data_IF_621422047449
#
_entry.id   IF_621422047449
#
_cell.length_a   1.000
_cell.length_b   1.000
_cell.length_c   1.000
_cell.angle_alpha   90.00
_cell.angle_beta   90.00
_cell.angle_gamma   90.00
#
_symmetry.space_group_name_H-M   'P 1'
#
loop_
_entity.id
_entity.type
_entity.pdbx_description
1 polymer ?
#
# COMPACT_ATOMS: atom_id res chain seq x y z
N UNK A 1 -14.71 0.89 -0.65
CA UNK A 1 -14.95 0.17 0.12
C UNK A 1 -13.15 -1.07 -0.41
N UNK A 2 -12.77 -1.53 0.70
CA UNK A 2 -11.60 -2.59 0.03
C UNK A 2 -12.19 -3.88 -0.48
N UNK A 3 -11.82 -4.14 -1.44
CA UNK A 3 -12.03 -5.26 -2.39
C UNK A 3 -11.51 -6.74 -1.58
N UNK A 4 -12.22 -6.87 -0.28
CA UNK A 4 -11.59 -8.14 0.26
C UNK A 4 -11.57 -9.59 0.03
N UNK A 5 -13.51 -9.63 -0.90
CA UNK A 5 -13.67 -11.10 -0.96
C UNK A 5 -13.05 -11.83 -2.24
N UNK A 6 -12.64 -10.90 -3.37
CA UNK A 6 -12.18 -11.37 -4.62
C UNK A 6 -10.11 -11.43 -3.39
N UNK A 7 -9.59 -11.04 -2.88
CA UNK A 7 -8.38 -10.96 -2.06
C UNK A 7 -8.53 -12.01 -1.37
N UNK A 8 -9.73 -12.55 -0.49
CA UNK A 8 -9.82 -13.82 0.04
C UNK A 8 -10.13 -14.95 -1.13
N UNK A 9 -10.74 -14.97 -1.85
CA UNK A 9 -10.97 -15.90 -3.05
C UNK A 9 -9.78 -16.27 -3.47
N UNK A 10 -8.95 -15.46 -4.30
CA UNK A 10 -7.58 -15.41 -5.06
C UNK A 10 -6.88 -16.19 -3.52
N UNK A 11 -6.53 -16.09 -2.81
CA UNK A 11 -5.67 -16.68 -1.74
C UNK A 11 -5.88 -17.93 -1.34
N UNK A 12 -7.50 -18.14 -1.03
CA UNK A 12 -8.34 -19.92 -1.26
C UNK A 12 -7.36 -20.28 -2.50
N UNK A 13 -7.85 -20.28 -3.25
CA UNK A 13 -7.69 -20.83 -4.40
C UNK A 13 -6.25 -20.76 -4.70
N UNK A 14 -5.19 -20.24 -4.75
CA UNK A 14 -3.96 -20.02 -4.85
C UNK A 14 -3.17 -21.27 -4.06
N UNK A 15 -3.45 -21.43 -2.45
CA UNK A 15 -3.54 -22.51 -1.51
C UNK A 15 -3.98 -23.69 -1.78
N UNK A 16 -5.10 -24.17 -2.47
CA UNK A 16 -5.93 -25.33 -3.16
C UNK A 16 -5.03 -25.63 -4.11
N UNK A 17 -4.78 -25.11 -5.12
CA UNK A 17 -3.64 -25.15 -6.77
C UNK A 17 -2.40 -25.45 -6.17
N UNK A 18 -1.58 -24.60 -4.54
CA UNK A 18 -0.44 -25.15 -4.14
C UNK A 18 -0.36 -26.40 -3.76
N UNK A 19 -1.01 -26.93 -3.07
CA UNK A 19 -1.71 -28.13 -2.20
C UNK A 19 -1.82 -29.23 -3.43
N UNK A 20 -2.74 -28.91 -4.74
CA UNK A 20 -2.85 -29.61 -5.13
C UNK A 20 -1.94 -30.55 -6.58
N UNK A 21 -0.82 -28.72 -7.05
CA UNK A 21 0.34 -29.55 -8.27
C UNK A 21 1.80 -29.42 -6.78
N UNK A 22 1.84 -29.01 -5.61
CA UNK A 22 3.33 -29.56 -5.52
C UNK A 22 2.93 -30.41 -3.96
N UNK A 23 2.20 -30.33 -3.48
CA UNK A 23 2.30 -32.15 -2.46
C UNK A 23 1.55 -33.41 -2.82
N UNK A 24 0.15 -33.19 -3.67
CA UNK A 24 0.06 -34.41 -4.16
C UNK A 24 0.51 -34.79 -5.57
N UNK A 25 0.75 -33.33 -6.45
CA UNK A 25 1.35 -33.57 -7.77
C UNK A 25 -0.13 -34.05 -8.92
N UNK A 26 -1.08 -33.76 -8.52
CA UNK A 26 -2.69 -34.27 -9.87
C UNK A 26 -2.67 -33.34 -10.24
N UNK A 27 -3.20 -33.99 -11.37
CA UNK A 27 -4.20 -33.01 -12.34
C UNK A 27 -5.61 -32.44 -11.72
N UNK A 28 -6.05 -31.61 -12.19
CA UNK A 28 -7.19 -31.32 -10.92
C UNK A 28 -8.59 -32.09 -11.60
N UNK A 29 -8.67 -33.48 -12.73
CA UNK A 29 -9.74 -34.15 -12.29
C UNK A 29 -9.67 -35.49 -11.07
N UNK A 30 -7.88 -35.69 -11.22
CA UNK A 30 -7.44 -36.62 -9.72
C UNK A 30 -8.08 -36.07 -9.00
N UNK A 31 -7.79 -34.42 -9.03
CA UNK A 31 -7.96 -34.40 -7.32
C UNK A 31 -9.35 -34.11 -7.19
N UNK A 32 -10.14 -33.92 -7.87
CA UNK A 32 -11.74 -34.09 -7.60
C UNK A 32 -11.65 -35.42 -7.57
N UNK A 33 -11.65 -36.35 -8.43
CA UNK A 33 -12.06 -37.59 -7.85
C UNK A 33 -11.66 -38.28 -6.62
N UNK A 34 -10.46 -37.67 -5.89
CA UNK A 34 -9.99 -38.16 -4.77
C UNK A 34 -10.95 -37.39 -3.77
N UNK A 35 -10.87 -36.59 -4.16
CA UNK A 35 -11.87 -35.38 -2.61
C UNK A 35 -12.99 -35.99 -2.59
N UNK A 36 -13.95 -36.92 -3.78
CA UNK A 36 -15.30 -36.94 -3.76
C UNK A 36 -15.06 -38.74 -3.10
N UNK A 37 -13.67 -38.85 -3.34
CA UNK A 37 -14.03 -40.13 -2.63
C UNK A 37 -13.77 -40.77 -1.16
N UNK A 38 -13.15 -39.48 -0.28
CA UNK A 38 -12.45 -39.44 0.78
C UNK A 38 -13.53 -38.51 1.60
N UNK A 39 -14.12 -37.39 1.39
CA UNK A 39 -14.87 -36.46 1.91
C UNK A 39 -16.31 -36.22 1.64
N UNK A 40 -16.58 -37.21 0.44
CA UNK A 40 -17.84 -36.97 0.10
C UNK A 40 -18.41 -35.18 -0.64
N UNK A 41 -17.15 -34.96 -0.69
CA UNK A 41 -17.69 -33.35 -1.36
C UNK A 41 -17.80 -33.60 -3.03
N UNK A 42 -18.76 -33.34 -3.49
CA UNK A 42 -19.50 -32.94 -4.55
C UNK A 42 -18.53 -31.37 -5.36
N UNK A 43 -17.71 -31.60 -6.03
CA UNK A 43 -17.04 -30.34 -6.91
C UNK A 43 -16.84 -31.35 -7.85
N UNK A 44 -17.01 -30.41 -9.19
CA UNK A 44 -16.68 -29.92 -10.72
C UNK A 44 -14.84 -30.11 -11.15
N UNK A 45 -14.16 -30.38 -12.01
CA UNK A 45 -13.03 -30.02 -12.43
C UNK A 45 -13.24 -28.66 -13.04
N UNK A 46 -14.35 -28.14 -13.64
CA UNK A 46 -14.48 -26.67 -13.59
C UNK A 46 -14.58 -26.12 -12.61
N UNK A 47 -15.52 -26.58 -11.50
CA UNK A 47 -15.63 -25.54 -10.32
C UNK A 47 -13.61 -25.77 -10.00
N UNK A 48 -13.21 -26.78 -9.55
CA UNK A 48 -12.01 -26.37 -9.06
C UNK A 48 -11.31 -25.43 -9.77
N UNK A 49 -11.08 -25.63 -11.46
CA UNK A 49 -10.32 -24.26 -12.09
C UNK A 49 -10.67 -22.71 -11.70
N UNK A 50 -12.24 -22.55 -11.48
CA UNK A 50 -12.98 -21.48 -11.16
C UNK A 50 -12.09 -20.86 -9.56
N UNK A 51 -11.78 -22.06 -8.90
CA UNK A 51 -11.88 -21.57 -7.40
C UNK A 51 -10.21 -21.44 -7.25
N UNK A 52 -10.06 -22.41 -8.47
CA UNK A 52 -7.62 -22.27 -8.20
C UNK A 52 -7.87 -20.38 -8.56
N UNK A 53 -7.98 -20.17 -9.88
CA UNK A 53 -7.97 -19.25 -10.68
C UNK A 53 -8.69 -17.73 -9.99
N UNK A 54 -9.85 -18.08 -8.92
CA UNK A 54 -10.49 -16.91 -8.59
C UNK A 54 -11.47 -16.37 -9.14
N UNK A 55 -12.13 -17.03 -10.50
CA UNK A 55 -13.04 -16.39 -11.48
C UNK A 55 -13.88 -17.25 -10.84
N UNK A 56 -14.65 -16.05 -10.11
CA UNK A 56 -15.94 -15.65 -9.70
C UNK A 56 -17.16 -15.53 -11.26
N UNK A 57 -18.59 -15.85 -11.13
CA UNK A 57 -19.11 -14.85 -11.99
C UNK A 57 -20.51 -14.65 -11.42
N UNK A 58 -20.57 -13.38 -10.97
CA UNK A 58 -21.32 -12.82 -10.16
C UNK A 58 -22.73 -13.32 -10.49
N UNK A 59 -23.07 -13.45 -11.62
CA UNK A 59 -24.58 -13.75 -12.06
C UNK A 59 -24.92 -15.35 -11.96
N UNK A 60 -24.25 -16.34 -11.42
CA UNK A 60 -24.86 -17.32 -11.46
C UNK A 60 -24.26 -18.08 -10.23
N UNK A 61 -22.56 -17.93 -9.67
CA UNK A 61 -22.51 -18.12 -8.20
C UNK A 61 -21.94 -16.98 -7.30
N UNK A 62 -22.28 -16.48 -6.70
CA UNK A 62 -21.63 -15.06 -5.42
C UNK A 62 -20.84 -15.35 -5.29
N UNK A 63 -20.74 -16.91 -4.44
CA UNK A 63 -19.85 -17.65 -3.42
C UNK A 63 -18.60 -18.65 -4.35
N UNK A 64 -17.44 -18.45 -3.97
CA UNK A 64 -16.69 -19.30 -4.48
C UNK A 64 -16.85 -20.69 -4.12
N UNK A 65 -17.09 -20.54 -2.82
CA UNK A 65 -17.11 -22.11 -1.83
C UNK A 65 -18.57 -21.87 -1.19
N UNK A 66 -18.56 -23.00 -0.65
CA UNK A 66 -20.00 -22.98 0.46
C UNK A 66 -19.06 -23.66 1.51
N UNK A 67 -19.84 -23.53 2.75
CA UNK A 67 -19.10 -23.80 3.80
C UNK A 67 -18.94 -25.59 4.47
N UNK A 68 -19.67 -26.22 3.54
CA UNK A 68 -19.39 -27.54 3.15
C UNK A 68 -18.23 -27.96 2.50
N UNK A 69 -18.28 -27.30 1.38
CA UNK A 69 -16.87 -27.55 0.36
C UNK A 69 -15.47 -26.93 1.49
N UNK A 70 -15.73 -25.60 2.29
CA UNK A 70 -14.93 -25.61 3.20
C UNK A 70 -14.47 -26.45 4.10
N UNK A 71 -14.97 -27.67 4.93
CA UNK A 71 -15.11 -27.88 5.89
C UNK A 71 -14.12 -28.99 5.18
N UNK A 72 -14.85 -29.70 3.86
CA UNK A 72 -14.35 -30.62 3.63
C UNK A 72 -12.85 -30.90 2.81
N UNK A 73 -12.89 -29.68 2.04
CA UNK A 73 -11.12 -29.12 2.04
C UNK A 73 -9.87 -29.24 2.74
N UNK A 74 -10.35 -28.39 3.99
CA UNK A 74 -9.69 -28.31 4.76
C UNK A 74 -9.22 -30.12 5.76
N UNK A 75 -9.99 -30.57 5.85
CA UNK A 75 -10.01 -32.32 6.41
C UNK A 75 -9.11 -32.50 5.32
N UNK A 76 -9.13 -32.60 4.02
CA UNK A 76 -8.44 -32.97 2.75
C UNK A 76 -7.47 -32.75 2.89
N UNK A 77 -7.15 -31.11 3.10
CA UNK A 77 -5.41 -30.51 3.13
C UNK A 77 -4.99 -31.36 4.13
N UNK A 78 -5.81 -31.55 5.05
CA UNK A 78 -4.99 -31.53 6.66
C UNK A 78 -4.63 -30.09 7.63
N UNK A 79 -5.46 -29.20 7.25
CA UNK A 79 -5.86 -27.70 7.80
C UNK A 79 -6.98 -27.72 8.46
N UNK A 80 -6.39 -26.68 9.60
CA UNK A 80 -7.95 -25.87 9.87
C UNK A 80 -9.00 -25.07 8.83
N UNK A 81 -9.88 -24.84 8.89
CA UNK A 81 -10.92 -24.14 7.96
C UNK A 81 -10.18 -22.50 8.16
N UNK A 82 -9.68 -22.17 9.19
CA UNK A 82 -9.28 -20.86 9.61
C UNK A 82 -7.72 -20.76 8.68
N UNK A 83 -6.89 -21.74 8.79
CA UNK A 83 -5.98 -21.89 7.60
C UNK A 83 -5.80 -21.68 6.38
N UNK A 84 -7.07 -22.50 6.34
CA UNK A 84 -7.15 -22.70 4.71
C UNK A 84 -7.90 -21.04 4.09
N UNK A 85 -8.72 -20.69 4.51
CA UNK A 85 -9.30 -19.27 4.78
C UNK A 85 -7.88 -18.20 3.94
N UNK A 86 -7.49 -18.11 6.05
CA UNK A 86 -6.63 -17.08 6.17
C UNK A 86 -4.94 -17.20 6.08
N UNK A 87 -4.31 -18.41 5.41
CA UNK A 87 -3.47 -19.00 5.70
C UNK A 87 -2.46 -19.05 7.68
N UNK A 88 -1.39 -19.52 7.58
CA UNK A 88 -0.40 -19.33 8.53
C UNK A 88 -0.58 -18.08 9.29
N UNK A 89 0.47 -18.49 10.12
CA UNK A 89 0.30 -17.12 11.22
C UNK A 89 1.08 -15.64 10.05
N UNK A 90 1.85 -16.25 9.32
CA UNK A 90 2.81 -15.33 8.38
C UNK A 90 2.20 -14.42 7.34
N UNK A 91 1.06 -15.47 7.34
CA UNK A 91 0.27 -15.30 5.63
C UNK A 91 -0.61 -14.01 6.58
N UNK A 92 -1.22 -14.36 7.89
CA UNK A 92 -2.00 -13.46 8.61
C UNK A 92 -1.43 -12.35 8.68
N UNK A 93 0.06 -12.09 9.48
CA UNK A 93 0.73 -10.61 9.25
C UNK A 93 0.57 -10.22 7.89
N UNK A 94 1.34 -10.62 7.24
CA UNK A 94 0.99 -9.94 5.65
C UNK A 94 -0.29 -9.68 5.43
N UNK A 95 -1.26 -10.05 5.23
CA UNK A 95 -2.54 -9.82 5.27
C UNK A 95 -3.23 -8.20 6.09
N UNK A 96 -2.68 -8.51 7.74
CA UNK A 96 -2.96 -6.67 8.00
C UNK A 96 -1.79 -6.39 7.74
N UNK A 97 -0.68 -6.57 7.18
CA UNK A 97 -0.18 -5.69 6.81
C UNK A 97 -0.95 -4.73 5.39
N UNK A 98 -1.04 -5.70 4.86
CA UNK A 98 -1.86 -5.21 3.26
C UNK A 98 -2.92 -4.34 3.84
N UNK A 99 -3.80 -5.11 4.45
CA UNK A 99 -4.86 -4.30 5.06
C UNK A 99 -4.81 -2.78 5.85
N UNK A 100 -3.44 -2.55 6.47
CA UNK A 100 -3.21 -1.25 6.78
C UNK A 100 -2.95 -0.10 5.83
N UNK A 101 -1.90 -0.78 4.81
CA UNK A 101 -1.81 -0.11 3.74
C UNK A 101 -2.84 0.07 3.29
N UNK A 102 -3.79 -0.64 2.34
CA UNK A 102 -4.91 0.16 1.43
C UNK A 102 -5.86 0.86 2.23
N UNK A 103 -5.85 0.92 3.69
CA UNK A 103 -6.28 2.23 4.71
C UNK A 103 -5.91 3.46 4.13
N UNK A 104 -4.32 3.13 4.73
CA UNK A 104 -3.47 4.34 4.37
C UNK A 104 -3.80 5.02 2.98
N UNK A 105 -3.60 4.42 1.86
CA UNK A 105 -3.84 4.75 0.51
C UNK A 105 -5.14 5.18 0.31
N UNK A 106 -6.32 4.47 0.88
CA UNK A 106 -7.26 5.41 0.87
C UNK A 106 -7.73 5.11 -0.90
N UNK A 107 -7.58 4.45 -1.80
CA UNK A 107 -7.84 4.27 -2.91
C UNK A 107 -7.33 5.73 -3.62
N UNK A 108 -5.48 6.26 -3.05
CA UNK A 108 -5.30 7.19 -3.97
C UNK A 108 -4.88 6.89 -5.37
N UNK A 109 -5.05 8.13 -6.43
CA UNK A 109 -4.26 7.67 -7.84
C UNK A 109 -3.52 8.20 -8.12
N UNK A 110 -2.55 8.31 -8.92
CA UNK A 110 -1.46 8.89 -10.26
C UNK A 110 -2.24 9.88 -11.11
N UNK A 111 -2.01 11.00 -10.91
CA UNK A 111 -2.91 12.34 -11.53
C UNK A 111 -2.48 12.03 -13.14
N UNK A 112 -1.35 11.71 -13.27
CA UNK A 112 -0.59 11.07 -14.92
C UNK A 112 -1.16 10.19 -15.69
N UNK A 113 -1.19 9.00 -14.93
CA UNK A 113 -1.75 7.82 -15.12
C UNK A 113 -3.22 7.22 -14.96
N UNK A 114 -3.81 7.73 -13.84
CA UNK A 114 -5.23 7.87 -13.21
C UNK A 114 -5.01 6.49 -12.71
N UNK A 115 -4.05 5.62 -12.64
CA UNK A 115 -3.82 4.71 -11.35
C UNK A 115 -3.52 4.46 -10.39
N UNK A 116 -4.07 3.56 -9.52
CA UNK A 116 -3.98 3.74 -8.44
C UNK A 116 -2.65 3.74 -7.71
N UNK A 117 -2.00 4.03 -6.79
CA UNK A 117 -0.69 4.52 -6.37
C UNK A 117 -0.61 3.14 -5.31
N UNK A 118 0.53 2.31 -5.81
CA UNK A 118 0.90 1.08 -5.09
C UNK A 118 1.69 1.31 -4.23
N UNK A 119 2.64 0.54 -3.12
CA UNK A 119 3.10 0.76 -1.96
C UNK A 119 4.59 -0.09 -2.12
N UNK A 120 4.29 -0.63 -3.46
CA UNK A 120 5.42 -1.71 -4.20
C UNK A 120 5.91 -1.63 -4.98
N UNK A 121 7.24 -2.01 -4.89
CA UNK A 121 8.25 -2.18 -6.29
C UNK A 121 8.00 -3.61 -6.95
N UNK A 122 7.47 -2.90 -7.96
CA UNK A 122 7.41 -3.91 -8.87
C UNK A 122 8.83 -4.47 -9.85
N UNK A 123 9.37 -5.69 -8.98
CA UNK A 123 10.43 -5.91 -9.72
C UNK A 123 10.49 -7.00 -10.70
N UNK A 124 8.94 -7.66 -11.13
CA UNK A 124 8.98 -8.12 -11.97
C UNK A 124 9.55 -7.78 -13.54
N UNK A 125 10.83 -7.90 -13.92
CA UNK A 125 11.47 -7.44 -15.22
C UNK A 125 11.32 -9.11 -16.02
N UNK A 126 11.15 -9.34 -17.19
CA UNK A 126 11.14 -10.84 -17.62
C UNK A 126 12.26 -10.61 -18.70
N UNK A 127 12.98 -11.63 -18.51
CA UNK A 127 13.94 -11.61 -19.59
C UNK A 127 13.54 -11.28 -21.18
N UNK A 128 12.46 -11.32 -21.70
CA UNK A 128 11.63 -11.10 -22.79
C UNK A 128 11.68 -9.64 -22.52
N UNK A 129 11.51 -9.06 -21.96
CA UNK A 129 11.21 -7.33 -21.36
C UNK A 129 12.28 -6.78 -21.80
N UNK A 130 13.64 -7.15 -21.44
CA UNK A 130 14.87 -6.69 -21.11
C UNK A 130 15.51 -6.55 -22.74
N UNK A 131 14.96 -7.92 -22.92
CA UNK A 131 15.51 -7.86 -24.81
C UNK A 131 14.35 -7.31 -25.99
N UNK A 132 13.19 -6.84 -25.42
CA UNK A 132 12.23 -5.87 -26.10
C UNK A 132 12.82 -4.79 -26.31
N UNK A 133 13.47 -4.43 -25.53
CA UNK A 133 13.83 -2.89 -25.31
C UNK A 133 15.10 -2.58 -26.56
N UNK A 134 15.73 -3.67 -26.62
CA UNK A 134 16.82 -4.12 -27.28
C UNK A 134 16.43 -3.73 -29.45
N UNK A 135 15.02 -4.33 -29.07
CA UNK A 135 14.58 -4.30 -30.42
C UNK A 135 13.55 -3.06 -30.71
N UNK A 136 13.21 -1.85 -29.71
CA UNK A 136 12.01 -1.26 -29.75
C UNK A 136 10.77 -1.31 -30.33
N UNK A 137 10.40 -2.26 -29.75
CA UNK A 137 9.01 -3.00 -30.64
C UNK A 137 8.19 -3.85 -28.97
N UNK A 138 7.27 -2.98 -28.33
CA UNK A 138 5.88 -3.60 -28.56
C UNK A 138 5.77 -4.02 -27.16
N UNK A 139 6.19 -3.38 -25.81
CA UNK A 139 5.89 -3.90 -24.56
C UNK A 139 5.46 -2.89 -23.87
N UNK A 140 4.93 -1.57 -23.97
CA UNK A 140 4.93 -0.33 -23.46
C UNK A 140 4.62 -0.71 -21.81
N UNK A 141 4.12 -1.32 -21.42
CA UNK A 141 3.48 -1.73 -19.82
C UNK A 141 5.14 -2.07 -19.48
N UNK A 142 6.12 -2.70 -19.88
CA UNK A 142 7.18 -3.51 -19.27
C UNK A 142 8.16 -2.51 -19.42
N UNK A 143 8.09 -1.74 -20.38
CA UNK A 143 9.32 -0.89 -20.21
C UNK A 143 8.44 0.78 -19.58
N UNK A 144 8.13 0.90 -19.12
CA UNK A 144 7.01 1.50 -18.26
C UNK A 144 7.67 1.69 -16.69
N UNK A 145 7.48 -0.22 -16.71
CA UNK A 145 8.07 -0.94 -14.99
C UNK A 145 9.19 -0.71 -15.02
N UNK A 146 9.95 -1.05 -15.75
CA UNK A 146 10.89 -1.29 -15.85
C UNK A 146 12.04 0.40 -15.62
N UNK A 147 11.41 1.03 -16.52
CA UNK A 147 12.07 2.69 -15.98
C UNK A 147 11.85 3.02 -14.70
N UNK A 148 10.59 2.90 -13.83
CA UNK A 148 9.86 2.67 -12.94
C UNK A 148 11.07 2.35 -11.96
N UNK A 149 11.33 0.91 -11.82
CA UNK A 149 11.94 0.44 -11.08
C UNK A 149 13.31 0.88 -11.20
N UNK A 150 14.07 1.56 -12.21
CA UNK A 150 15.38 1.88 -12.37
C UNK A 150 15.30 3.37 -11.76
N UNK A 151 14.17 4.04 -12.24
CA UNK A 151 14.26 5.37 -11.45
C UNK A 151 13.91 5.16 -9.77
N UNK A 152 13.34 4.42 -9.30
CA UNK A 152 12.99 4.01 -7.86
C UNK A 152 14.27 3.64 -7.28
N UNK A 153 15.13 2.45 -7.61
CA UNK A 153 16.63 2.26 -7.31
C UNK A 153 17.57 3.34 -7.33
N UNK A 154 17.32 3.81 -8.71
CA UNK A 154 18.37 5.22 -8.43
C UNK A 154 18.30 6.56 -7.29
N UNK A 155 16.92 6.79 -7.16
CA UNK A 155 16.25 7.75 -5.98
C UNK A 155 16.74 7.17 -4.24
N UNK A 156 17.02 5.80 -4.39
CA UNK A 156 16.51 4.85 -3.03
C UNK A 156 17.74 4.55 -2.74
N UNK A 157 18.79 4.24 -3.64
CA UNK A 157 20.01 3.08 -3.08
C UNK A 157 21.24 3.87 -2.65
N UNK A 158 21.88 3.73 -1.85
CA UNK A 158 22.81 5.07 -2.08
C UNK A 158 24.25 4.16 -1.60
N UNK A 159 24.37 3.00 -2.19
CA UNK A 159 25.79 2.32 -2.26
C UNK A 159 26.76 2.75 -3.56
N UNK A 160 27.69 3.20 -3.34
CA UNK A 160 28.77 4.48 -4.25
C UNK A 160 28.62 3.46 -5.18
N UNK A 161 28.85 2.38 -5.65
CA UNK A 161 29.58 1.46 -7.43
C UNK A 161 28.24 1.49 -7.59
N UNK A 162 27.18 0.47 -6.97
CA UNK A 162 25.63 0.62 -7.54
C UNK A 162 25.33 1.75 -8.53
N UNK A 163 25.27 3.21 -7.05
CA UNK A 163 24.27 3.98 -7.57
C UNK A 163 24.68 4.48 -8.81
N UNK A 164 26.19 4.54 -9.07
CA UNK A 164 26.67 4.99 -9.96
C UNK A 164 26.26 4.12 -11.30
N UNK A 165 26.09 2.45 -11.39
CA UNK A 165 25.86 2.05 -12.41
C UNK A 165 24.28 2.16 -12.48
N UNK A 166 23.45 2.22 -11.66
CA UNK A 166 21.87 2.41 -11.95
C UNK A 166 21.87 3.32 -12.37
N UNK A 167 22.77 4.59 -11.98
CA UNK A 167 22.06 6.11 -12.51
C UNK A 167 22.58 6.00 -14.01
N UNK A 168 23.93 4.85 -14.26
CA UNK A 168 24.09 5.08 -16.47
C UNK A 168 23.18 4.50 -16.52
N UNK A 169 22.30 3.32 -16.04
CA UNK A 169 21.13 2.91 -16.94
C UNK A 169 19.86 3.44 -16.83
N UNK A 170 19.60 4.38 -15.84
CA UNK A 170 18.01 5.19 -15.91
C UNK A 170 18.41 6.36 -16.86
N UNK A 171 19.63 7.32 -16.64
CA UNK A 171 19.87 8.17 -17.94
C UNK A 171 20.28 7.45 -19.49
N UNK A 172 20.53 6.55 -19.24
CA UNK A 172 20.79 6.25 -20.52
C UNK A 172 19.48 5.34 -21.16
N UNK A 173 18.36 4.86 -20.40
CA UNK A 173 17.50 3.77 -20.69
C UNK A 173 16.87 3.59 -21.88
N UNK A 174 16.60 5.05 -22.75
CA UNK A 174 16.61 4.86 -23.92
C UNK A 174 17.38 4.64 -25.40
N UNK A 175 18.90 4.20 -24.54
CA UNK A 175 19.80 4.78 -25.63
C UNK A 175 20.98 3.38 -25.65
N UNK A 176 20.36 2.77 -24.27
CA UNK A 176 21.52 1.44 -24.30
C UNK A 176 20.81 0.18 -24.83
N UNK A 177 21.35 -0.59 -25.84
CA UNK A 177 20.91 -1.41 -26.39
C UNK A 177 20.15 -2.97 -25.13
N UNK A 178 20.84 -2.67 -23.93
CA UNK A 178 20.53 -3.83 -23.26
C UNK A 178 20.49 -3.58 -21.70
N UNK A 179 20.03 -3.87 -21.06
CA UNK A 179 20.25 -3.47 -19.84
C UNK A 179 20.57 -4.21 -18.98
N UNK A 180 21.58 -4.11 -17.99
CA UNK A 180 22.70 -5.41 -16.99
C UNK A 180 22.05 -5.99 -16.48
N UNK A 181 21.57 -6.97 -16.45
CA UNK A 181 21.16 -8.53 -15.46
C UNK A 181 21.18 -8.04 -14.06
N UNK A 182 23.00 -8.18 -14.33
CA UNK A 182 23.77 -8.05 -13.04
C UNK A 182 23.29 -7.00 -11.76
N UNK A 183 23.00 -5.44 -12.36
CA UNK A 183 22.95 -4.40 -11.90
C UNK A 183 21.84 -4.65 -11.35
N UNK A 184 20.32 -5.46 -12.12
CA UNK A 184 18.87 -5.86 -11.78
C UNK A 184 18.99 -6.13 -10.73
N UNK A 185 19.57 -7.41 -10.40
CA UNK A 185 19.16 -8.37 -9.25
C UNK A 185 20.10 -8.15 -8.40
N UNK A 186 20.99 -7.19 -8.53
CA UNK A 186 22.05 -6.29 -7.53
C UNK A 186 20.84 -5.20 -6.51
N UNK A 187 19.98 -4.86 -7.63
CA UNK A 187 18.73 -4.07 -6.77
C UNK A 187 17.74 -5.20 -5.75
N UNK A 188 17.32 -5.93 -7.04
CA UNK A 188 16.56 -6.60 -6.51
C UNK A 188 16.83 -7.13 -4.76
N UNK A 189 18.10 -7.58 -5.17
CA UNK A 189 18.94 -8.07 -3.38
C UNK A 189 18.95 -7.48 -2.42
N UNK A 190 19.70 -5.75 -2.72
CA UNK A 190 19.44 -4.56 -1.96
C UNK A 190 17.79 -5.00 -0.87
N UNK A 191 16.79 -4.40 -2.34
CA UNK A 191 15.32 -4.31 -1.29
C UNK A 191 15.12 -5.35 -0.85
N UNK A 192 15.35 -6.81 -1.25
CA UNK A 192 14.93 -8.15 -0.79
C UNK A 192 15.29 -7.88 0.57
N UNK A 193 16.83 -7.53 0.88
CA UNK A 193 17.30 -6.97 2.38
C UNK A 193 16.44 -6.32 3.38
N UNK A 194 16.93 -4.86 2.58
CA UNK A 194 16.15 -3.86 3.73
C UNK A 194 14.76 -3.98 3.28
N UNK A 195 14.02 -4.21 2.21
CA UNK A 195 12.34 -4.01 2.19
C UNK A 195 11.87 -5.45 1.58
N UNK A 196 12.02 -6.48 2.27
CA UNK A 196 11.47 -7.78 1.56
C UNK A 196 10.09 -7.63 1.66
N UNK A 197 9.24 -7.45 2.29
CA UNK A 197 7.45 -7.23 2.01
C UNK A 197 7.39 -6.20 0.74
N UNK A 198 8.00 -5.25 1.05
CA UNK A 198 7.58 -4.08 -0.37
C UNK A 198 7.82 -4.25 -1.96
N UNK A 199 8.88 -5.22 -2.11
CA UNK A 199 9.46 -5.93 -3.31
C UNK A 199 8.76 -7.25 -3.60
N UNK A 200 8.29 -7.86 -2.63
CA UNK A 200 7.48 -9.40 -2.47
C UNK A 200 6.17 -9.13 -4.01
N UNK A 201 6.66 -10.13 -4.81
CA UNK A 201 5.94 -9.95 -6.08
C UNK A 201 4.40 -10.31 -5.52
N UNK A 202 4.56 -11.33 -4.47
CA UNK A 202 2.61 -11.68 -4.39
C UNK A 202 1.94 -10.52 -3.37
N UNK A 203 2.95 -10.01 -2.42
CA UNK A 203 2.38 -9.27 -2.02
C UNK A 203 2.01 -7.90 -2.81
N UNK A 204 2.59 -7.90 -3.75
CA UNK A 204 2.38 -6.57 -4.53
C UNK A 204 0.77 -6.80 -5.26
N UNK A 205 0.67 -8.73 -5.76
CA UNK A 205 -0.50 -8.72 -6.64
C UNK A 205 -1.32 -9.42 -5.64
N UNK A 206 -1.41 -9.13 -4.24
CA UNK A 206 -2.51 -9.11 -3.16
C UNK A 206 -3.03 -7.57 -3.49
N UNK A 207 -1.81 -6.92 -2.42
CA UNK A 207 -2.59 -5.24 -2.82
C UNK A 207 -3.19 -4.85 -3.97
N UNK A 208 -3.08 -5.46 -4.96
CA UNK A 208 -3.91 -4.73 -6.41
C UNK A 208 -5.05 -5.54 -5.92
N UNK A 209 -5.35 -6.77 -5.60
CA UNK A 209 -6.93 -7.22 -5.49
C UNK A 209 -7.63 -6.50 -3.86
N UNK A 210 -7.26 -6.00 -3.30
CA UNK A 210 -7.36 -5.29 -2.15
C UNK A 210 -7.67 -4.02 -2.08
N UNK A 211 -6.80 -2.99 -3.28
CA UNK A 211 -7.17 -1.75 -3.24
C UNK A 211 -8.73 -1.41 -4.07
N UNK A 212 -9.02 -0.59 -3.38
CA UNK A 212 -10.38 0.19 -4.35
C UNK A 212 -10.37 1.62 -4.17
N UNK A 213 -11.49 1.74 -5.05
CA UNK A 213 -11.77 3.47 -5.25
C UNK A 213 -11.53 4.29 -4.23
N UNK A 214 -11.56 5.52 -4.08
CA UNK A 214 -11.56 6.24 -2.28
C UNK A 214 -12.86 5.73 -1.63
N UNK A 215 -12.33 5.44 -0.61
CA UNK A 215 -13.72 5.39 0.50
C UNK A 215 -13.88 6.77 1.50
N UNK A 216 -14.78 7.55 1.80
CA UNK A 216 -14.75 8.33 3.04
C UNK A 216 -15.19 7.99 3.71
N UNK A 217 -15.84 7.01 4.27
CA UNK A 217 -16.22 6.07 5.73
C UNK A 217 -14.80 5.37 6.03
N UNK A 218 -13.32 5.83 5.18
CA UNK A 218 -12.49 5.37 5.80
C UNK A 218 -11.17 6.15 5.77
N UNK A 219 -11.76 7.52 5.69
CA UNK A 219 -10.80 8.61 5.79
C UNK A 219 -10.30 9.20 7.49
N UNK A 220 -10.71 8.50 8.66
CA UNK A 220 -10.39 8.87 9.87
C UNK A 220 -9.23 7.72 9.97
N UNK A 221 -9.80 6.78 9.64
CA UNK A 221 -8.68 5.52 10.40
C UNK A 221 -7.31 5.41 9.16
N UNK A 222 -7.72 6.00 7.69
CA UNK A 222 -6.46 6.21 7.21
C UNK A 222 -5.51 7.34 7.66
N UNK A 223 -5.84 8.93 7.92
CA UNK A 223 -5.61 9.53 8.52
C UNK A 223 -5.01 9.67 9.91
N UNK A 224 -5.84 8.66 11.04
CA UNK A 224 -5.06 8.09 12.34
C UNK A 224 -3.78 7.25 11.72
N UNK A 225 -3.83 6.45 10.84
CA UNK A 225 -2.50 5.18 11.02
C UNK A 225 -1.16 5.96 9.94
N UNK A 226 -1.63 7.21 9.14
CA UNK A 226 -1.00 8.07 9.02
C UNK A 226 0.06 8.65 9.63
N UNK A 227 -0.85 9.36 10.93
CA UNK A 227 -0.37 10.01 11.76
C UNK A 227 0.39 9.15 12.89
N UNK A 228 0.37 8.06 12.74
CA UNK A 228 0.95 7.09 14.02
C UNK A 228 2.55 6.48 12.62
N UNK A 229 2.50 6.66 11.43
CA UNK A 229 3.71 7.32 10.91
C UNK A 229 4.40 8.00 11.31
N UNK A 230 4.24 9.52 11.35
CA UNK A 230 4.59 10.94 12.22
C UNK A 230 6.03 10.17 13.04
N UNK A 231 5.53 8.81 13.97
CA UNK A 231 6.74 8.45 15.04
C UNK A 231 7.84 8.81 14.46
N UNK A 232 8.13 8.34 13.02
CA UNK A 232 9.44 8.78 12.57
C UNK A 232 9.85 10.13 11.82
N UNK A 233 10.57 10.72 12.45
CA UNK A 233 10.82 12.15 11.96
C UNK A 233 10.87 12.44 10.92
N UNK A 234 12.09 11.59 10.17
CA UNK A 234 12.22 12.01 8.48
C UNK A 234 11.05 11.96 7.59
N UNK A 235 9.80 10.89 7.91
CA UNK A 235 8.90 11.05 7.32
C UNK A 235 7.85 12.23 8.00
N UNK A 236 7.28 12.87 8.90
CA UNK A 236 7.04 13.95 9.58
C UNK A 236 7.41 15.47 8.57
N UNK A 237 8.38 15.08 8.36
CA UNK A 237 9.47 16.57 7.80
C UNK A 237 9.08 15.70 6.51
N UNK A 238 9.35 15.29 5.57
CA UNK A 238 9.19 15.17 4.56
C UNK A 238 7.19 15.25 4.02
N UNK A 239 6.45 14.55 4.84
CA UNK A 239 5.05 14.97 4.48
C UNK A 239 4.94 15.90 4.78
N UNK A 240 4.96 16.63 5.64
CA UNK A 240 4.87 18.14 6.40
C UNK A 240 5.38 19.48 4.96
N UNK A 241 6.64 19.10 4.56
CA UNK A 241 7.11 19.83 3.57
C UNK A 241 6.32 19.28 2.24
N UNK A 242 5.64 18.46 2.09
CA UNK A 242 4.70 18.16 0.93
C UNK A 242 3.07 18.96 0.97
N UNK A 243 2.19 18.57 2.40
CA UNK A 243 1.27 19.52 2.60
C UNK A 243 1.67 21.17 2.41
N UNK A 244 2.83 21.76 2.98
CA UNK A 244 3.18 23.09 3.03
C UNK A 244 3.16 23.62 1.44
N UNK A 245 3.90 22.62 0.92
CA UNK A 245 4.19 22.99 -0.91
C UNK A 245 2.47 23.36 -1.41
N UNK A 246 1.73 21.78 -1.17
CA UNK A 246 0.87 21.89 -1.15
C UNK A 246 -0.39 23.04 -1.14
N UNK A 247 -0.44 23.49 0.17
CA UNK A 247 -0.75 24.66 0.76
C UNK A 247 -0.18 26.51 0.23
N UNK A 248 1.00 26.54 -0.18
CA UNK A 248 1.18 27.67 -0.79
C UNK A 248 1.13 27.55 -1.83
N UNK A 249 1.08 26.65 -2.78
CA UNK A 249 0.65 26.49 -4.36
C UNK A 249 -0.87 26.75 -4.84
N UNK A 250 -1.70 26.28 -3.95
CA UNK A 250 -3.39 26.82 -3.77
C UNK A 250 -3.31 28.02 -3.42
N UNK A 251 -2.70 28.76 -2.74
CA UNK A 251 -2.67 30.47 -2.57
C UNK A 251 -2.09 31.22 -3.80
N UNK A 252 -0.82 30.72 -3.79
CA UNK A 252 0.07 31.58 -4.53
C UNK A 252 -0.26 31.39 -6.23
N UNK A 253 -0.59 30.03 -6.34
CA UNK A 253 -0.55 29.93 -8.03
C UNK A 253 -2.03 29.69 -8.47
N UNK A 254 -2.98 30.50 -8.94
CA UNK A 254 -3.95 30.51 -9.02
C UNK A 254 -4.59 29.13 -10.58
N UNK A 255 -5.04 28.39 -10.19
CA UNK A 255 -5.58 27.05 -10.94
C UNK A 255 -4.44 25.95 -11.26
N UNK A 256 -3.12 26.63 -10.21
CA UNK A 256 -1.88 25.37 -10.36
C UNK A 256 -2.62 24.03 -9.74
N UNK A 257 -3.66 24.19 -8.67
CA UNK A 257 -4.21 22.75 -8.08
C UNK A 257 -5.54 22.80 -8.39
N UNK A 258 -6.41 22.14 -8.68
CA UNK A 258 -7.70 22.02 -9.07
C UNK A 258 -8.58 22.07 -8.15
N UNK A 259 -9.91 22.49 -7.53
CA UNK A 259 -10.62 22.63 -6.40
C UNK A 259 -10.72 20.99 -5.70
N UNK A 260 -10.93 19.89 -6.50
CA UNK A 260 -11.33 18.31 -5.90
C UNK A 260 -9.53 17.90 -5.27
N UNK A 261 -8.71 18.63 -5.34
CA UNK A 261 -6.92 18.15 -5.02
C UNK A 261 -6.88 19.44 -3.68
N UNK A 262 -7.81 20.21 -3.37
CA UNK A 262 -7.31 21.56 -2.29
C UNK A 262 -7.14 20.70 -0.95
N UNK A 263 -6.77 21.08 -0.54
CA UNK A 263 -6.54 20.54 1.18
C UNK A 263 -6.46 21.38 2.40
N UNK A 264 -7.38 21.57 2.99
CA UNK A 264 -7.26 22.45 3.91
C UNK A 264 -6.49 21.61 5.11
N UNK A 265 -5.38 22.42 5.88
CA UNK A 265 -4.47 21.94 6.79
C UNK A 265 -5.27 21.35 7.73
N UNK A 266 -6.28 22.05 7.98
CA UNK A 266 -7.41 21.41 9.06
C UNK A 266 -7.48 19.70 9.11
N UNK A 267 -8.48 19.69 7.71
CA UNK A 267 -8.62 18.13 7.51
C UNK A 267 -8.24 17.39 7.73
N UNK A 268 -6.46 17.58 7.86
CA UNK A 268 -5.68 16.31 8.51
C UNK A 268 -5.81 16.24 9.99
N UNK A 269 -6.39 17.76 10.45
CA UNK A 269 -6.53 17.68 11.62
C UNK A 269 -7.40 16.97 12.22
N UNK A 270 -8.67 17.20 11.61
CA UNK A 270 -9.84 16.50 11.56
C UNK A 270 -9.96 15.42 11.45
N UNK A 271 -8.80 14.39 11.06
CA UNK A 271 -8.91 13.32 10.43
C UNK A 271 -9.76 13.07 8.79
N UNK A 272 -10.04 14.02 8.65
CA UNK A 272 -10.68 14.25 6.90
C UNK A 272 -9.83 14.33 5.75
N UNK A 273 -10.19 14.03 4.60
CA UNK A 273 -9.85 13.70 3.76
C UNK A 273 -8.94 13.01 3.12
N UNK A 274 -8.19 12.62 1.44
CA UNK A 274 -7.83 11.45 1.31
C UNK A 274 -5.68 12.18 1.43
N UNK A 275 -5.14 11.58 2.58
CA UNK A 275 -3.66 12.20 2.63
C UNK A 275 -2.89 10.38 2.29
N UNK A 276 -3.12 9.63 1.22
CA UNK A 276 -2.32 8.22 1.27
C UNK A 276 -1.14 8.50 0.11
N UNK A 277 -1.90 9.64 -1.12
CA UNK A 277 -0.65 9.67 -2.27
C UNK A 277 0.40 10.75 -1.72
N UNK A 278 0.13 11.93 -0.83
CA UNK A 278 1.04 12.31 -0.36
C UNK A 278 2.00 11.58 0.90
N UNK A 279 1.14 11.17 1.54
CA UNK A 279 2.02 9.68 2.34
C UNK A 279 3.36 9.29 1.76
N UNK A 280 2.96 8.51 0.28
CA UNK A 280 4.13 8.24 -0.29
C UNK A 280 4.58 8.71 -1.15
N UNK A 281 4.24 10.41 -1.39
CA UNK A 281 5.16 11.43 -2.03
C UNK A 281 4.80 10.46 -3.83
N UNK A 282 4.06 10.10 -3.96
CA UNK A 282 4.04 9.33 -5.22
C UNK A 282 5.14 8.78 -5.81
N UNK A 283 5.27 7.94 -5.07
CA UNK A 283 7.12 7.07 -4.54
C UNK A 283 8.37 8.02 -5.62
N UNK A 284 8.13 9.58 -4.82
CA UNK A 284 9.65 10.28 -5.08
C UNK A 284 10.46 10.42 -3.80
N UNK A 285 11.29 10.93 -3.95
CA UNK A 285 12.39 11.20 -2.90
C UNK A 285 11.85 10.50 -1.34
N UNK A 286 10.95 11.02 -0.88
CA UNK A 286 10.18 10.86 0.13
C UNK A 286 9.38 9.05 0.55
N UNK A 287 9.80 8.58 -0.37
CA UNK A 287 9.18 7.15 -0.96
C UNK A 287 9.80 5.95 0.58
N UNK A 288 11.61 6.12 0.48
CA UNK A 288 11.75 5.59 1.13
C UNK A 288 11.57 6.10 3.01
N UNK A 289 11.77 7.30 2.97
CA UNK A 289 11.03 7.43 4.32
C UNK A 289 9.50 7.20 5.08
N UNK A 290 8.61 7.02 3.66
CA UNK A 290 7.56 5.86 4.04
C UNK A 290 7.35 4.55 4.17
N UNK A 291 8.65 3.93 3.52
CA UNK A 291 9.03 2.44 3.77
C UNK A 291 9.27 2.09 4.94
N UNK A 292 10.29 3.34 5.68
CA UNK A 292 11.11 3.29 6.67
C UNK A 292 9.66 3.41 7.90
N UNK A 293 9.04 4.85 8.03
CA UNK A 293 7.68 4.89 8.85
C UNK A 293 7.12 3.69 8.62
N UNK A 294 6.70 2.87 7.59
CA UNK A 294 6.00 1.58 7.96
C UNK A 294 5.83 0.85 8.69
N UNK A 295 7.58 0.74 8.51
CA UNK A 295 8.42 -0.86 8.62
C UNK A 295 8.54 -0.46 10.42
N UNK A 296 9.12 0.72 10.85
CA UNK A 296 8.95 1.06 12.51
C UNK A 296 7.82 1.09 12.89
N UNK A 297 6.62 1.58 12.77
CA UNK A 297 5.12 1.96 12.89
C UNK A 297 4.78 0.56 12.95
N UNK A 298 4.94 -0.55 11.99
CA UNK A 298 4.62 -1.68 12.18
C UNK A 298 5.20 -2.72 13.42
N UNK A 299 6.69 -2.74 13.64
CA UNK A 299 7.17 -2.89 14.86
C UNK A 299 6.93 -2.48 16.11
N UNK A 300 6.85 -1.55 16.46
CA UNK A 300 6.55 -0.95 17.69
C UNK A 300 4.90 -1.43 17.88
N UNK A 301 3.65 -1.69 16.88
CA UNK A 301 2.55 -2.14 17.18
C UNK A 301 1.80 -3.02 16.64
N UNK A 302 2.85 -3.95 16.12
CA UNK A 302 2.23 -5.14 15.30
C UNK A 302 1.30 -6.15 16.28
N UNK A 303 1.70 -6.54 17.65
CA UNK A 303 0.96 -7.29 18.60
C UNK A 303 -0.14 -6.37 18.93
N UNK A 304 -0.75 -5.30 18.92
CA UNK A 304 -2.05 -4.53 19.36
C UNK A 304 -2.83 -4.68 18.15
N UNK A 305 -2.18 -4.26 16.78
CA UNK A 305 -2.71 -5.00 15.63
C UNK A 305 -3.42 -6.03 15.43
N UNK A 306 -2.24 -7.19 15.22
CA UNK A 306 -2.48 -8.62 15.29
C UNK A 306 -3.45 -9.25 16.31
N UNK A 307 -3.57 -8.74 17.73
CA UNK A 307 -4.69 -8.85 18.35
C UNK A 307 -5.86 -8.77 17.94
N UNK A 308 -6.32 -7.27 17.39
CA UNK A 308 -7.35 -6.69 16.99
C UNK A 308 -7.90 -7.55 16.23
N UNK A 309 -6.92 -7.73 14.89
CA UNK A 309 -7.70 -8.65 13.98
C UNK A 309 -7.55 -10.38 14.13
N UNK A 310 -6.61 -10.80 15.06
CA UNK A 310 -7.24 -12.11 15.54
C UNK A 310 -8.47 -12.22 15.98
N UNK A 311 -9.12 -10.90 17.19
CA UNK A 311 -9.67 -11.17 17.83
C UNK A 311 -11.24 -10.77 16.64
N UNK A 312 -11.30 -10.13 15.85
CA UNK A 312 -12.63 -9.82 14.67
C UNK A 312 -11.96 -10.21 13.86
N UNK A 313 -11.28 -10.38 13.21
CA UNK A 313 -11.31 -11.55 11.77
C UNK A 313 -11.07 -12.76 11.99
N UNK A 314 -9.78 -13.17 12.68
CA UNK A 314 -9.25 -14.77 12.53
C UNK A 314 -9.99 -15.56 13.16
N UNK A 315 -10.37 -15.49 14.72
CA UNK A 315 -10.98 -16.25 15.66
C UNK A 315 -12.63 -16.35 15.27
N UNK A 316 -12.75 -16.91 13.76
CA UNK A 316 -13.90 -16.81 13.80
C UNK A 316 -14.84 -18.05 13.84
N UNK A 317 -15.81 -18.49 14.60
CA UNK A 317 -16.27 -20.04 14.40
C UNK A 317 -17.19 -20.17 13.69
N UNK A 318 -17.08 -20.80 12.42
CA UNK A 318 -17.15 -21.49 11.52
C UNK A 318 -18.60 -22.42 11.81
N UNK A 319 -18.83 -22.55 12.63
CA UNK A 319 -19.88 -23.14 13.05
C UNK A 319 -21.24 -22.31 13.47
N UNK A 320 -21.07 -20.86 13.79
CA UNK A 320 -21.52 -19.90 14.07
C UNK A 320 -21.95 -18.79 12.74
N UNK A 321 -20.84 -18.71 12.16
CA UNK A 321 -20.61 -17.37 11.22
C UNK A 321 -20.42 -18.38 9.75
N UNK A 322 -21.09 -18.11 8.73
CA UNK A 322 -21.31 -18.68 7.33
C UNK A 322 -19.72 -17.97 6.28
N UNK A 323 -19.15 -18.89 6.03
CA UNK A 323 -18.23 -18.24 5.09
C UNK A 323 -18.71 -16.66 4.13
N UNK A 324 -19.58 -17.26 3.32
CA UNK A 324 -20.58 -16.34 2.86
C UNK A 324 -20.93 -14.60 3.58
N UNK A 325 -20.84 -14.35 4.72
CA UNK A 325 -20.91 -13.42 5.38
C UNK A 325 -19.50 -12.63 5.42
N UNK A 326 -18.12 -13.05 5.24
CA UNK A 326 -17.03 -12.67 5.02
C UNK A 326 -16.67 -11.54 3.71
N UNK A 327 -17.31 -11.04 3.17
CA UNK A 327 -17.44 -10.43 2.53
C UNK A 327 -16.77 -9.05 2.46
N UNK A 328 -16.64 -7.82 1.59
CA UNK A 328 -16.62 -6.78 1.33
C UNK A 328 -17.16 -5.59 2.51
N UNK A 329 -18.12 -5.94 3.04
CA UNK A 329 -18.99 -5.12 4.07
C UNK A 329 -18.61 -5.47 5.49
N UNK A 330 -18.06 -6.96 5.41
CA UNK A 330 -17.64 -8.00 7.05
C UNK A 330 -16.13 -6.78 6.93
N UNK A 331 -15.46 -6.90 6.12
CA UNK A 331 -14.34 -6.48 6.67
C UNK A 331 -14.49 -4.63 6.81
N UNK A 332 -14.95 -3.70 6.19
CA UNK A 332 -15.74 -2.68 6.14
C UNK A 332 -16.05 -2.34 7.56
N UNK A 333 -16.88 -3.45 8.05
CA UNK A 333 -17.53 -2.95 9.40
C UNK A 333 -16.47 -3.17 10.15
N UNK A 334 -15.64 -3.89 10.38
CA UNK A 334 -14.52 -4.23 11.22
C UNK A 334 -13.37 -2.92 11.46
N UNK A 335 -13.07 -2.77 9.95
CA UNK A 335 -12.20 -1.05 9.95
C UNK A 335 -13.09 0.17 10.30
N UNK A 336 -14.18 -0.25 10.22
CA UNK A 336 -15.19 1.31 10.91
C UNK A 336 -15.95 0.88 12.08
N UNK A 337 -15.61 -0.23 12.85
CA UNK A 337 -15.58 -0.10 14.30
C UNK A 337 -15.76 0.80 15.28
N UNK A 338 -16.13 0.36 16.09
CA UNK A 338 -15.51 1.87 17.01
C UNK A 338 -14.55 1.51 17.95
N UNK A 339 -14.36 0.27 18.25
CA UNK A 339 -13.17 -0.48 18.65
C UNK A 339 -11.62 -0.23 17.69
N UNK A 340 -12.17 -0.14 16.60
CA UNK A 340 -10.65 -0.20 15.38
C UNK A 340 -10.17 1.07 15.70
N UNK A 341 -11.16 2.56 15.62
CA UNK A 341 -10.79 3.86 15.43
C UNK A 341 -10.15 3.88 17.07
N UNK A 342 -10.62 3.70 17.98
CA UNK A 342 -10.24 3.94 19.29
C UNK A 342 -9.16 3.17 19.47
N UNK A 343 -8.64 2.15 19.54
CA UNK A 343 -7.51 1.74 19.37
C UNK A 343 -6.51 2.35 18.82
N UNK A 344 -6.96 3.03 17.33
CA UNK A 344 -6.05 3.87 17.07
C UNK A 344 -5.60 5.08 17.56
N UNK A 345 -7.08 5.79 17.74
CA UNK A 345 -6.75 7.31 18.77
C UNK A 345 -5.58 6.71 20.13
N UNK A 346 -5.86 6.24 20.84
CA UNK A 346 -5.57 5.54 22.15
C UNK A 346 -4.06 5.43 21.87
N UNK A 347 -3.76 4.25 20.76
CA UNK A 347 -2.12 4.25 20.37
C UNK A 347 -1.43 5.37 19.96
N UNK A 348 -2.11 6.58 19.71
CA UNK A 348 -1.68 7.53 18.80
C UNK A 348 -1.68 8.69 20.03
N UNK A 349 -2.57 8.64 20.88
CA UNK A 349 -2.29 9.56 21.88
C UNK A 349 -0.49 8.84 22.96
N UNK A 350 -0.91 7.88 23.07
CA UNK A 350 0.49 7.06 23.56
C UNK A 350 1.99 7.47 23.10
N UNK A 351 2.23 7.41 21.43
CA UNK A 351 3.09 7.46 20.77
C UNK A 351 3.73 9.28 20.50
N UNK A 352 2.30 10.04 21.06
CA UNK A 352 2.86 11.25 20.88
C UNK A 352 3.89 11.65 22.09
N UNK A 353 3.70 11.03 23.08
CA UNK A 353 4.16 11.10 24.38
C UNK A 353 5.52 10.46 24.64
N UNK A 354 5.93 9.34 23.58
CA UNK A 354 6.32 8.13 23.97
C UNK A 354 8.24 8.85 23.01
N UNK A 355 9.26 8.55 24.18
CA UNK A 355 10.78 9.53 23.85
C UNK A 355 11.30 8.90 22.39
N UNK A 356 10.51 7.62 22.01
CA UNK A 356 11.40 7.04 20.41
C UNK A 356 10.53 8.26 19.10
N UNK A 357 9.38 8.28 19.46
CA UNK A 357 8.01 8.71 18.69
C UNK A 357 7.70 10.29 18.94
N UNK A 358 7.90 11.00 19.70
CA UNK A 358 7.64 12.86 20.32
C UNK A 358 7.88 12.99 19.46
N UNK A 359 9.51 13.00 18.85
CA UNK A 359 9.83 14.63 18.27
C UNK A 359 9.22 14.50 16.29
N UNK A 360 9.29 13.10 16.02
CA UNK A 360 8.61 13.55 14.77
C UNK A 360 6.78 13.90 14.95
N UNK A 361 6.10 13.24 15.97
CA UNK A 361 4.82 14.33 16.48
C UNK A 361 4.58 15.16 16.66
N UNK A 362 5.61 15.81 17.63
CA UNK A 362 5.91 17.48 17.71
C UNK A 362 6.49 17.88 16.35
N UNK A 363 6.98 17.89 16.01
CA UNK A 363 7.58 18.22 14.27
C UNK A 363 6.27 18.39 13.36
N UNK A 364 5.06 17.36 13.00
CA UNK A 364 4.45 17.24 12.64
C UNK A 364 2.77 18.32 13.23
N UNK A 365 3.13 18.55 14.26
CA UNK A 365 2.19 19.40 15.15
C UNK A 365 2.71 20.54 15.11
N UNK A 366 3.90 21.52 15.07
CA UNK A 366 4.73 22.59 15.37
C UNK A 366 4.36 22.62 13.63
N UNK A 367 4.53 22.21 12.33
CA UNK A 367 4.51 22.65 11.05
C UNK A 367 2.78 22.83 10.92
N UNK A 368 1.49 22.22 11.41
CA UNK A 368 0.52 22.71 11.01
C UNK A 368 0.18 23.50 12.22
N UNK A 369 0.61 24.23 13.82
CA UNK A 369 -0.10 24.74 14.11
C UNK A 369 1.29 25.98 13.11
N UNK A 370 1.99 26.06 12.29
CA UNK A 370 2.53 27.14 12.02
C UNK A 370 2.21 27.70 10.46
N UNK A 371 1.32 26.76 9.81
CA UNK A 371 0.38 27.38 8.72
C UNK A 371 -0.73 27.60 8.68
N UNK A 372 -0.81 27.48 10.32
CA UNK A 372 -2.57 28.24 10.90
C UNK A 372 -2.38 29.65 11.51
N UNK A 373 -0.90 29.42 12.22
CA UNK A 373 -0.52 30.80 12.22
C UNK A 373 -0.26 31.90 11.15
N UNK A 374 0.58 31.43 9.89
CA UNK A 374 0.49 32.42 8.28
C UNK A 374 -0.72 32.84 8.26
N UNK A 375 -1.91 31.55 8.39
CA UNK A 375 -3.35 32.17 7.59
C UNK A 375 -3.69 32.56 8.92
N UNK A 376 -3.53 32.86 9.86
CA UNK A 376 -4.61 33.61 10.73
C UNK A 376 -3.70 35.18 11.60
N UNK A 377 -1.98 35.28 10.53
CA UNK A 377 -1.76 36.62 10.18
C UNK A 377 -1.94 36.52 9.07
N UNK A 378 -3.20 37.73 8.80
CA UNK A 378 -3.27 38.39 7.57
C UNK A 378 -2.32 38.98 6.59
N UNK A 379 -1.94 37.87 6.02
CA UNK A 379 -0.44 38.40 5.10
C UNK A 379 -0.76 39.92 4.13
N UNK A 380 -2.13 40.23 4.18
CA UNK A 380 -2.22 41.76 3.70
C UNK A 380 -1.89 42.64 4.57
N UNK A 381 -1.88 42.40 6.23
CA UNK A 381 -1.60 43.39 7.02
C UNK A 381 -0.02 43.32 6.82
N UNK A 382 0.46 42.27 6.44
CA UNK A 382 2.19 41.93 6.30
C UNK A 382 2.66 42.64 5.23
N UNK A 383 1.49 42.49 3.99
CA UNK A 383 2.23 43.19 2.86
C UNK A 383 2.43 44.53 3.10
N UNK A 384 1.65 45.00 3.77
CA UNK A 384 1.24 46.18 3.83
C UNK A 384 2.30 46.92 4.74
N UNK A 385 3.08 45.71 5.30
CA UNK A 385 4.20 46.33 6.42
C UNK A 385 5.23 47.00 4.75
N UNK A 386 5.66 48.01 4.93
CA UNK A 386 6.72 48.30 4.20
C UNK A 386 8.37 47.63 4.20
N UNK A 387 8.43 46.90 5.44
CA UNK A 387 9.52 46.00 5.72
C UNK A 387 9.94 44.75 4.92
N UNK A 388 8.55 44.30 5.03
CA UNK A 388 7.79 43.05 3.79
C UNK A 388 8.41 42.96 2.14
N UNK A 389 7.67 44.22 1.83
CA UNK A 389 7.77 44.85 0.10
C UNK A 389 9.41 44.65 0.27
N UNK A 390 9.81 45.29 1.02
CA UNK A 390 11.77 45.56 0.88
C UNK A 390 12.48 44.27 0.95
N UNK A 391 12.05 43.53 1.34
CA UNK A 391 12.73 41.76 1.70
C UNK A 391 12.67 41.05 0.61
N UNK A 392 11.15 41.23 -0.33
CA UNK A 392 10.47 40.46 -0.97
C UNK A 392 11.66 41.20 -2.48
N UNK A 393 11.55 42.34 -2.44
CA UNK A 393 12.75 43.04 -3.59
C UNK A 393 14.02 42.84 -3.42
N UNK A 394 14.55 42.82 -2.12
CA UNK A 394 16.00 42.26 -2.02
C UNK A 394 16.13 41.01 -2.34
N UNK A 395 15.43 40.10 -1.83
CA UNK A 395 15.60 38.36 -2.49
C UNK A 395 15.15 38.32 -3.53
N UNK A 396 14.72 39.09 -4.41
CA UNK A 396 14.06 39.43 -5.91
C UNK A 396 15.47 39.69 -6.73
N UNK A 397 15.96 41.07 -6.50
CA UNK A 397 17.28 41.62 -6.47
C UNK A 397 18.30 40.58 -6.49
N UNK A 398 18.43 39.92 -5.63
CA UNK A 398 19.50 38.65 -5.17
C UNK A 398 19.61 37.64 -5.89
N UNK A 399 18.44 37.04 -6.36
CA UNK A 399 18.04 35.80 -7.55
C UNK A 399 18.21 36.27 -8.70
N UNK A 400 18.37 37.29 -8.88
CA UNK A 400 18.66 38.21 -10.74
C UNK A 400 19.52 38.71 -10.88
N UNK A 401 20.75 38.46 -9.89
CA UNK A 401 22.49 38.03 -9.87
C UNK A 401 23.46 37.64 -9.35
N UNK A 402 22.46 36.53 -8.75
CA UNK A 402 23.37 35.13 -9.36
C UNK A 402 22.18 33.99 -9.78
#
# INVERSE_FOLDING_TARGET
MLNFTNFLYRNIGKRIKHYREKQLEVTQDQFVAKLKMTNYISLTKYNLSRIENANNIKKNNPYLLTDTQIQGLSNFMDCSPNELIFGTVDEKVKMVKLILLAIIINGSKNKKTGGFIYPFIDSRVTKKAREKIAKKEGEKTAIDRLEEFLRLSKDIITDGELTNQILYLYLNFHYVEEVDEEVIQECIDWYTTYYPFFIDPNEFDNFQLLINDFDKDIETQSNLIIKLLMGNIDFSKKFMEGIRNIYFNQQTVPGLIKDEDFKDVNDIKQNTGQYGGLAILYKEAGYVSFLNAFNEMWNRNNNLFMSYFNDHLFSIDFTTVKFKSMDDDYIHGIINSYEFIKLLYSKLEEEMYNKQTMLGHDNFRLYLQQIILEDNIDLLELHNDIFYQYNLEAIQLHNRYF
#
